data_IF_182877072615
#
_entry.id   IF_182877072615
#
_cell.length_a   1.000
_cell.length_b   1.000
_cell.length_c   1.000
_cell.angle_alpha   90.00
_cell.angle_beta   90.00
_cell.angle_gamma   90.00
#
_symmetry.space_group_name_H-M   'P 1'
#
loop_
_entity.id
_entity.type
_entity.pdbx_description
1 polymer ?
#
# COMPACT_ATOMS: atom_id res chain seq x y z
N UNK A 1 13.22 -10.37 -13.87
CA UNK A 1 13.72 -11.76 -13.72
C UNK A 1 13.18 -13.11 -14.38
N UNK A 2 14.64 -13.48 -15.03
CA UNK A 2 14.29 -14.95 -15.55
C UNK A 2 14.67 -16.41 -14.72
N UNK A 3 13.83 -16.96 -14.05
CA UNK A 3 13.61 -17.93 -13.43
C UNK A 3 14.53 -19.30 -14.33
N UNK A 4 14.37 -19.16 -15.07
CA UNK A 4 15.03 -20.64 -16.20
C UNK A 4 16.23 -19.92 -16.34
N UNK A 5 16.85 -19.07 -17.03
CA UNK A 5 18.59 -18.70 -16.82
C UNK A 5 18.71 -18.26 -15.11
N UNK A 6 17.94 -18.33 -14.13
CA UNK A 6 18.53 -17.82 -12.75
C UNK A 6 18.87 -16.62 -12.76
N UNK A 7 18.41 -15.89 -13.42
CA UNK A 7 18.88 -14.35 -13.55
C UNK A 7 18.06 -13.43 -13.21
N UNK A 8 18.30 -12.01 -12.04
CA UNK A 8 17.78 -11.31 -12.03
C UNK A 8 18.07 -9.76 -12.31
N UNK A 9 17.79 -9.25 -13.29
CA UNK A 9 18.39 -7.98 -13.67
C UNK A 9 18.17 -6.94 -12.99
N UNK A 10 18.96 -5.64 -12.72
CA UNK A 10 18.78 -4.82 -12.27
C UNK A 10 18.34 -3.91 -12.81
N UNK A 11 17.72 -2.72 -12.51
CA UNK A 11 17.73 -1.58 -13.55
C UNK A 11 18.36 -0.58 -14.13
N UNK A 12 20.02 -0.87 -13.82
CA UNK A 12 21.12 -0.48 -14.24
C UNK A 12 21.22 -1.23 -15.62
N UNK A 13 20.93 -1.89 -15.98
CA UNK A 13 21.17 -3.67 -16.70
C UNK A 13 21.77 -4.36 -16.23
N UNK A 14 22.49 -4.38 -14.95
CA UNK A 14 23.75 -5.35 -14.39
C UNK A 14 22.60 -6.67 -14.23
N UNK A 15 23.11 -8.08 -14.51
CA UNK A 15 22.63 -9.38 -13.58
C UNK A 15 23.07 -9.86 -12.72
N UNK A 16 22.27 -10.66 -11.70
CA UNK A 16 22.58 -11.25 -10.51
C UNK A 16 22.10 -12.67 -10.90
N UNK A 17 22.82 -13.75 -11.18
CA UNK A 17 22.57 -14.96 -10.83
C UNK A 17 22.18 -15.60 -9.32
N UNK A 18 21.31 -16.55 -9.55
CA UNK A 18 20.89 -16.62 -8.31
C UNK A 18 20.74 -18.33 -8.54
N UNK A 19 20.91 -19.12 -7.42
CA UNK A 19 20.42 -20.23 -6.73
C UNK A 19 19.01 -20.31 -5.95
N UNK A 20 18.80 -19.78 -5.41
CA UNK A 20 17.58 -19.47 -4.94
C UNK A 20 16.98 -18.31 -5.06
N UNK A 21 15.63 -18.09 -5.03
CA UNK A 21 15.61 -16.59 -4.95
C UNK A 21 14.31 -16.81 -3.98
N UNK A 22 14.01 -15.58 -3.25
CA UNK A 22 12.57 -15.30 -2.39
C UNK A 22 12.12 -13.73 -2.94
N UNK A 23 10.97 -13.81 -3.80
CA UNK A 23 10.30 -12.92 -4.08
C UNK A 23 9.69 -12.07 -3.06
N UNK A 24 10.00 -11.14 -2.11
CA UNK A 24 9.46 -10.31 -1.05
C UNK A 24 8.89 -8.93 -1.24
N UNK A 25 8.36 -8.80 -2.17
CA UNK A 25 8.34 -6.95 -2.87
C UNK A 25 6.97 -6.74 -1.94
N UNK A 26 6.31 -7.61 -1.20
CA UNK A 26 5.47 -6.24 -0.37
C UNK A 26 4.10 -6.44 -1.27
N UNK A 27 2.95 -5.56 -1.09
CA UNK A 27 2.19 -5.10 -1.47
C UNK A 27 1.79 -3.72 -1.25
N UNK A 28 0.86 -2.73 -2.14
CA UNK A 28 0.43 -1.41 -2.24
C UNK A 28 -1.00 -1.46 -1.98
N UNK A 29 -2.01 -0.62 -1.19
CA UNK A 29 -3.33 -0.68 -1.00
C UNK A 29 -4.01 -0.46 -2.84
N UNK A 30 -4.73 -0.85 -3.28
CA UNK A 30 -5.72 -0.91 -4.48
C UNK A 30 -6.42 0.44 -3.95
N UNK A 31 -6.34 1.00 -5.43
CA UNK A 31 -6.99 2.17 -5.63
C UNK A 31 -8.12 1.94 -6.63
N UNK A 32 -9.78 2.15 -6.38
CA UNK A 32 -10.42 1.61 -7.28
C UNK A 32 -10.62 3.05 -8.13
N UNK A 33 -11.44 2.72 -9.31
CA UNK A 33 -11.37 3.68 -10.52
C UNK A 33 -13.03 4.28 -9.79
N UNK A 34 -12.80 5.33 -8.72
CA UNK A 34 -14.15 5.60 -8.49
C UNK A 34 -13.70 7.54 -8.29
N UNK A 35 -14.82 8.59 -9.37
CA UNK A 35 -14.69 9.52 -9.37
C UNK A 35 -14.41 10.30 -7.85
N UNK A 36 -13.38 10.93 -7.40
CA UNK A 36 -12.76 12.00 -6.25
C UNK A 36 -12.13 10.87 -5.41
N UNK A 37 -11.56 9.70 -5.12
CA UNK A 37 -10.93 8.80 -4.83
C UNK A 37 -9.37 9.41 -4.72
N UNK A 38 -9.51 9.99 -5.47
CA UNK A 38 -7.56 10.80 -5.32
C UNK A 38 -7.72 12.34 -4.57
N UNK A 39 -8.55 12.48 -4.20
CA UNK A 39 -9.19 13.91 -3.94
C UNK A 39 -8.60 14.23 -2.29
N UNK A 40 -8.50 15.51 -1.58
CA UNK A 40 -8.26 15.92 -0.69
C UNK A 40 -8.83 15.04 0.63
N UNK A 41 -8.38 15.21 2.17
CA UNK A 41 -8.91 13.81 2.96
C UNK A 41 -9.22 12.88 2.14
N UNK A 42 -8.44 12.22 1.18
CA UNK A 42 -8.83 10.53 1.18
C UNK A 42 -7.59 9.86 1.28
N UNK A 43 -7.58 9.14 2.14
CA UNK A 43 -6.69 8.08 2.60
C UNK A 43 -6.31 6.62 2.26
N UNK A 44 -5.86 5.98 2.16
CA UNK A 44 -5.42 4.73 2.70
C UNK A 44 -4.90 4.15 3.83
N UNK A 45 -4.40 3.12 4.31
CA UNK A 45 -4.35 3.32 6.13
C UNK A 45 -3.20 1.82 5.25
N UNK A 46 -2.16 2.08 4.67
CA UNK A 46 -1.26 1.00 5.00
C UNK A 46 0.01 1.76 5.37
N UNK A 47 0.60 2.92 5.71
CA UNK A 47 1.74 3.06 6.16
C UNK A 47 1.75 3.83 7.09
N UNK A 48 2.80 3.87 7.91
CA UNK A 48 2.78 5.15 9.12
C UNK A 48 2.60 6.23 9.13
N UNK A 49 2.81 6.79 7.38
CA UNK A 49 2.70 8.11 6.68
C UNK A 49 0.97 7.91 6.95
N UNK A 50 0.46 7.27 6.34
CA UNK A 50 -1.12 7.16 6.27
C UNK A 50 -1.68 7.41 7.45
N UNK A 51 -1.05 6.80 8.61
CA UNK A 51 -1.71 6.83 10.02
C UNK A 51 -1.41 8.05 10.59
N UNK A 52 0.03 8.89 10.28
CA UNK A 52 -0.23 10.28 10.44
C UNK A 52 -0.71 11.15 10.09
N UNK A 53 -1.26 11.07 8.29
CA UNK A 53 -2.18 11.63 8.18
C UNK A 53 -3.16 11.75 8.82
N UNK A 54 -4.03 10.61 8.38
CA UNK A 54 -5.51 10.15 9.14
C UNK A 54 -5.59 11.10 10.29
N UNK A 55 -4.31 10.84 11.40
CA UNK A 55 -4.38 11.41 12.50
C UNK A 55 -4.55 12.90 12.84
N UNK A 56 -4.02 13.32 11.75
CA UNK A 56 -4.46 15.13 11.76
C UNK A 56 -5.84 15.40 11.33
N UNK A 57 -6.34 14.53 10.58
CA UNK A 57 -7.32 14.99 10.14
C UNK A 57 -8.78 14.69 11.35
N UNK A 58 -8.17 13.38 11.92
CA UNK A 58 -9.14 12.72 12.82
C UNK A 58 -9.74 14.27 14.55
N UNK A 59 -10.27 14.91 13.93
CA UNK A 59 -10.35 16.17 15.55
C UNK A 59 -11.66 15.58 15.55
N UNK A 60 -12.16 16.01 17.11
CA UNK A 60 -13.52 15.72 17.64
C UNK A 60 -14.81 16.53 16.51
N UNK A 61 -15.27 15.98 16.07
CA UNK A 61 -16.96 16.50 15.11
C UNK A 61 -16.42 15.92 13.98
N UNK A 62 -15.37 15.55 13.36
CA UNK A 62 -14.82 14.90 11.87
C UNK A 62 -15.98 14.03 11.61
N UNK A 63 -16.30 14.26 10.40
CA UNK A 63 -16.91 13.00 9.87
C UNK A 63 -15.98 12.12 8.83
N UNK A 64 -16.29 11.13 9.17
CA UNK A 64 -15.55 9.87 8.52
C UNK A 64 -16.27 8.83 8.01
N UNK A 65 -15.75 8.74 6.81
CA UNK A 65 -16.29 7.54 5.88
C UNK A 65 -14.89 6.54 5.44
N UNK A 66 -15.38 5.36 5.69
CA UNK A 66 -14.49 4.14 5.65
C UNK A 66 -14.93 3.34 4.57
N UNK A 67 -14.49 3.07 3.62
CA UNK A 67 -14.57 1.99 2.47
C UNK A 67 -13.80 0.85 2.47
N UNK A 68 -14.76 -0.22 3.20
CA UNK A 68 -14.37 -1.48 3.52
C UNK A 68 -14.42 -2.18 4.91
N UNK A 69 -15.09 -3.07 5.36
CA UNK A 69 -15.34 -3.70 6.85
C UNK A 69 -14.78 -4.94 6.90
N UNK A 70 -13.32 -4.95 6.42
CA UNK A 70 -12.35 -5.94 6.63
C UNK A 70 -11.72 -6.19 8.01
N UNK A 71 -10.81 -7.18 8.21
CA UNK A 71 -9.78 -7.04 9.38
C UNK A 71 -9.09 -5.40 9.76
N UNK A 72 -8.70 -5.14 9.26
CA UNK A 72 -8.00 -3.73 8.92
C UNK A 72 -9.09 -2.56 9.33
N UNK A 73 -10.28 -2.88 8.63
CA UNK A 73 -11.26 -1.91 8.56
C UNK A 73 -11.59 -1.95 9.94
N UNK A 74 -12.04 -2.71 10.40
CA UNK A 74 -13.04 -2.76 11.83
C UNK A 74 -11.91 -2.77 13.00
N UNK A 75 -10.58 -2.94 12.79
CA UNK A 75 -9.84 -2.22 14.06
C UNK A 75 -9.30 -0.87 13.94
N UNK A 76 -9.47 -0.17 12.65
CA UNK A 76 -9.11 1.59 12.81
C UNK A 76 -10.52 1.93 13.19
N UNK A 77 -11.97 1.48 13.37
CA UNK A 77 -12.74 2.03 13.78
C UNK A 77 -13.29 1.97 14.94
N UNK A 78 -12.07 1.77 15.88
CA UNK A 78 -11.99 1.60 17.68
C UNK A 78 -11.61 3.37 17.54
#
# INVERSE_FOLDING_TARGET
MDTQARVVTLENGSQLPFDRLLIATGSSPATPPIPGIQGPGVHPCWTLADARAIQTLAKPGARVVQMGAGFIGCIIME
#
